data_IF_193592808145
#
_entry.id   IF_193592808145
#
_cell.length_a   1.000
_cell.length_b   1.000
_cell.length_c   1.000
_cell.angle_alpha   90.00
_cell.angle_beta   90.00
_cell.angle_gamma   90.00
#
_symmetry.space_group_name_H-M   'P 1'
#
loop_
_entity.id
_entity.type
_entity.pdbx_description
1 polymer ?
#
# COMPACT_ATOMS: atom_id res chain seq x y z
N UNK A 1 -19.35 3.63 18.28
CA UNK A 1 -17.70 3.61 18.20
C UNK A 1 -17.47 2.35 17.98
N UNK A 2 -17.42 2.06 16.93
CA UNK A 2 -17.04 0.30 15.97
C UNK A 2 -15.70 -0.07 16.83
N UNK A 3 -15.34 -1.20 17.49
CA UNK A 3 -14.92 -1.82 17.21
C UNK A 3 -13.36 -1.59 16.86
N UNK A 4 -12.49 -2.00 17.77
CA UNK A 4 -10.81 -1.87 17.91
C UNK A 4 -10.65 -2.91 17.02
N UNK A 5 -10.90 -2.67 15.36
CA UNK A 5 -9.55 -3.42 14.26
C UNK A 5 -8.83 -2.10 14.56
N UNK A 6 -7.69 -3.33 15.25
CA UNK A 6 -6.05 -2.79 15.28
C UNK A 6 -5.44 -2.81 13.85
N UNK A 7 -5.52 -1.78 13.68
CA UNK A 7 -4.68 -0.95 12.42
C UNK A 7 -3.76 -2.02 11.63
N UNK A 8 -4.15 -2.74 10.56
CA UNK A 8 -3.14 -3.98 9.96
C UNK A 8 -2.08 -3.26 9.47
N UNK A 9 -1.13 -1.89 9.55
CA UNK A 9 -0.53 -1.35 9.24
C UNK A 9 0.31 -1.15 10.63
N UNK A 10 -0.46 -1.21 11.78
CA UNK A 10 0.38 -1.41 13.14
C UNK A 10 0.55 -2.96 13.55
N UNK A 11 -0.48 -3.53 13.14
CA UNK A 11 -0.13 -5.26 13.68
C UNK A 11 0.60 -6.11 12.22
N UNK A 12 0.92 -5.29 11.39
CA UNK A 12 1.68 -6.04 10.44
C UNK A 12 3.48 -5.26 10.53
N UNK A 13 3.42 -4.35 12.02
CA UNK A 13 4.65 -3.79 12.07
C UNK A 13 5.33 -2.84 10.81
N UNK A 14 4.50 -2.36 9.96
CA UNK A 14 5.03 -1.69 8.96
C UNK A 14 4.81 0.18 9.59
N UNK A 15 3.99 0.50 10.46
CA UNK A 15 4.69 1.29 11.68
C UNK A 15 5.48 0.82 12.89
N UNK A 16 6.31 1.90 12.81
CA UNK A 16 7.33 1.07 13.60
C UNK A 16 8.71 1.20 13.09
N UNK A 17 8.55 0.13 11.49
CA UNK A 17 9.57 -0.55 11.31
C UNK A 17 10.17 0.54 9.85
N UNK A 18 9.00 0.53 9.28
CA UNK A 18 9.34 1.69 8.17
C UNK A 18 8.62 2.91 8.13
N UNK A 19 7.19 2.86 8.97
CA UNK A 19 6.96 4.39 8.76
C UNK A 19 6.67 4.82 10.29
N UNK A 20 6.89 6.24 10.39
CA UNK A 20 6.37 6.61 11.89
C UNK A 20 4.54 6.86 11.84
N UNK A 21 4.14 6.39 12.78
CA UNK A 21 2.48 6.82 13.32
C UNK A 21 2.06 7.67 12.44
N UNK A 22 0.61 7.97 11.82
CA UNK A 22 0.61 8.93 11.33
C UNK A 22 -1.24 8.44 10.56
N UNK A 23 -1.94 9.92 10.56
CA UNK A 23 -3.10 9.77 10.56
C UNK A 23 -3.98 9.37 9.15
N UNK A 24 -4.13 8.77 8.61
CA UNK A 24 -4.50 8.66 6.96
C UNK A 24 -5.81 9.23 6.78
N UNK A 25 -5.49 10.55 5.86
CA UNK A 25 -6.01 11.58 5.72
C UNK A 25 -6.82 11.71 4.31
N UNK A 26 -6.29 11.08 3.12
CA UNK A 26 -6.42 10.69 2.06
C UNK A 26 -6.98 9.06 1.41
N UNK A 27 -7.60 8.91 0.87
CA UNK A 27 -8.13 7.39 0.17
C UNK A 27 -7.07 7.31 -0.80
N UNK A 28 -6.63 6.05 -0.66
CA UNK A 28 -5.63 5.90 -1.91
C UNK A 28 -5.89 4.80 -2.28
N UNK A 29 -6.13 3.91 -3.40
CA UNK A 29 -5.98 2.43 -4.51
C UNK A 29 -5.55 2.16 -5.48
N UNK A 30 -4.54 0.88 -4.65
CA UNK A 30 -4.06 0.26 -5.95
C UNK A 30 -4.21 -0.66 -6.67
N UNK A 31 -4.26 -1.39 -7.60
CA UNK A 31 -4.79 -1.78 -8.57
C UNK A 31 -3.72 -2.75 -9.26
N UNK A 32 -3.71 -3.98 -9.25
CA UNK A 32 -2.97 -4.97 -10.01
C UNK A 32 -3.96 -5.73 -10.71
N UNK A 33 -3.92 -5.66 -12.17
CA UNK A 33 -4.84 -6.98 -13.29
C UNK A 33 -5.94 -6.37 -13.10
N UNK A 34 -6.76 -5.47 -12.21
CA UNK A 34 -8.14 -5.40 -11.88
C UNK A 34 -8.23 -6.04 -10.54
N UNK A 35 -7.30 -6.51 -9.69
CA UNK A 35 -7.17 -6.78 -8.21
C UNK A 35 -6.85 -5.87 -7.32
N UNK A 36 -7.57 -5.67 -6.00
CA UNK A 36 -7.26 -4.43 -5.29
C UNK A 36 -6.00 -4.94 -4.37
N UNK A 37 -5.06 -3.91 -4.05
CA UNK A 37 -4.27 -4.33 -2.64
C UNK A 37 -4.81 -3.86 -1.68
N UNK A 38 -4.30 -5.12 -0.78
CA UNK A 38 -5.19 -5.20 0.24
C UNK A 38 -4.21 -5.19 1.28
N UNK A 39 -4.28 -4.15 2.73
CA UNK A 39 -2.78 -4.75 3.92
C UNK A 39 -2.91 -6.15 4.30
N UNK A 40 -1.73 -6.75 4.37
CA UNK A 40 -1.86 -8.10 4.97
C UNK A 40 -1.84 -9.20 3.57
N UNK A 41 -2.83 -8.81 2.63
CA UNK A 41 -3.18 -9.64 1.34
C UNK A 41 -1.32 -10.31 0.61
N UNK A 42 -1.29 -11.25 0.64
CA UNK A 42 -0.49 -11.83 -0.31
C UNK A 42 -0.53 -11.64 -1.61
N UNK A 43 0.34 -11.43 -2.66
CA UNK A 43 0.25 -11.43 -4.18
C UNK A 43 1.36 -12.20 -4.23
N UNK A 44 1.29 -12.93 -5.60
CA UNK A 44 1.94 -14.36 -6.51
C UNK A 44 3.20 -12.86 -7.33
N UNK A 45 4.27 -13.54 -7.60
CA UNK A 45 4.73 -12.74 -8.16
C UNK A 45 4.87 -12.28 -9.52
N UNK A 46 3.68 -13.10 -10.46
CA UNK A 46 3.23 -13.23 -11.66
C UNK A 46 1.98 -12.16 -11.63
N UNK A 47 1.14 -11.57 -10.50
CA UNK A 47 0.75 -11.18 -10.13
C UNK A 47 1.29 -9.46 -10.49
N UNK A 48 2.47 -9.36 -9.68
CA UNK A 48 3.04 -7.99 -9.74
C UNK A 48 4.36 -7.08 -10.44
N UNK A 49 4.16 -8.17 -11.87
CA UNK A 49 4.97 -7.97 -12.89
C UNK A 49 4.60 -6.68 -13.85
N UNK A 50 4.21 -6.17 -13.81
CA UNK A 50 3.69 -4.92 -14.19
C UNK A 50 3.56 -3.62 -13.68
N UNK A 51 3.58 -2.40 -13.81
CA UNK A 51 3.23 -1.45 -12.52
C UNK A 51 1.88 -1.36 -12.41
N UNK A 52 1.14 -1.11 -11.20
CA UNK A 52 0.10 -1.17 -10.82
C UNK A 52 -0.56 0.22 -11.42
N UNK A 53 -2.03 0.10 -11.29
CA UNK A 53 -2.53 1.72 -11.59
C UNK A 53 -2.67 1.85 -10.23
N UNK A 54 -2.51 3.25 -9.86
CA UNK A 54 -2.72 4.38 -8.95
C UNK A 54 -3.84 5.38 -8.73
N UNK A 55 -4.85 5.66 -7.67
CA UNK A 55 -5.59 6.35 -7.81
C UNK A 55 -5.69 6.70 -6.33
N UNK A 56 -5.51 7.96 -6.31
CA UNK A 56 -5.11 8.71 -5.09
C UNK A 56 -6.44 9.90 -5.11
N UNK A 57 -7.44 10.17 -3.80
CA UNK A 57 -7.81 11.22 -4.02
C UNK A 57 -7.64 12.11 -3.34
N UNK A 58 -8.89 13.20 -2.58
CA UNK A 58 -7.99 14.44 -2.66
C UNK A 58 -9.16 15.45 -3.52
N UNK A 59 -9.69 16.47 -2.35
CA UNK A 59 -10.12 17.57 -3.17
C UNK A 59 -9.48 18.75 -3.73
N UNK A 60 -8.13 18.73 -3.66
CA UNK A 60 -7.29 19.93 -4.31
C UNK A 60 -6.53 19.42 -5.23
N UNK A 61 -6.94 19.54 -6.50
CA UNK A 61 -5.86 19.71 -7.83
C UNK A 61 -4.47 19.77 -7.50
N UNK A 62 -4.69 20.66 -7.30
CA UNK A 62 -2.93 21.82 -7.12
C UNK A 62 -2.22 21.39 -6.06
N UNK A 63 -2.63 20.21 -5.20
CA UNK A 63 -1.67 19.10 -4.29
C UNK A 63 -0.95 17.81 -5.24
N UNK A 64 0.22 18.34 -4.86
CA UNK A 64 0.85 16.74 -5.76
C UNK A 64 1.26 15.94 -4.47
N UNK A 65 1.27 14.65 -5.17
CA UNK A 65 1.55 13.52 -4.14
C UNK A 65 2.81 12.70 -4.81
N UNK A 66 4.11 12.41 -3.56
CA UNK A 66 5.09 11.19 -4.10
C UNK A 66 4.62 9.86 -3.72
N UNK A 67 4.42 9.29 -4.45
CA UNK A 67 4.30 7.33 -4.19
C UNK A 67 5.72 6.80 -4.13
N UNK A 68 5.59 6.18 -3.08
CA UNK A 68 7.51 5.22 -2.67
C UNK A 68 7.04 3.91 -2.70
N UNK A 69 7.08 3.07 -3.16
CA UNK A 69 7.11 1.75 -3.08
C UNK A 69 8.58 1.29 -2.64
N UNK A 70 8.13 0.58 -1.66
CA UNK A 70 10.03 -0.18 -1.01
C UNK A 70 9.28 -1.79 -1.09
N UNK A 71 10.41 -2.88 -1.57
CA UNK A 71 10.52 -4.19 -1.33
C UNK A 71 11.27 -4.35 -0.27
N UNK A 72 10.50 -5.07 0.37
CA UNK A 72 11.49 -5.75 1.45
C UNK A 72 11.77 -7.35 0.84
N UNK A 73 12.88 -7.75 0.09
CA UNK A 73 13.06 -8.00 -0.63
C UNK A 73 12.11 -9.81 -1.09
N UNK A 74 11.74 -9.24 -2.29
CA UNK A 74 12.38 -11.15 -3.23
C UNK A 74 13.13 -10.42 -4.25
N UNK A 75 14.36 -11.26 -4.71
CA UNK A 75 15.39 -11.11 -5.64
C UNK A 75 14.95 -12.39 -6.56
N UNK A 76 14.12 -11.53 -7.54
CA UNK A 76 13.73 -11.74 -9.06
C UNK A 76 14.65 -12.64 -9.64
N UNK A 77 15.46 -13.05 -9.09
CA UNK A 77 16.83 -13.62 -9.75
C UNK A 77 16.80 -15.40 -9.85
N UNK A 78 15.87 -15.73 -10.39
CA UNK A 78 15.38 -16.78 -10.45
C UNK A 78 14.29 -17.13 -11.22
N UNK A 79 14.21 -16.12 -12.03
CA UNK A 79 12.87 -16.76 -13.46
C UNK A 79 14.04 -16.56 -14.59
#
# INVERSE_FOLDING_TARGET
>A
MSSRERDPLIVGRVVGDVLDNFTRTIPMRITYSNKDVNNGRELKPSEVLNQPRVEIGGDDLRTFYTLVFYTVSICCHCF
#
